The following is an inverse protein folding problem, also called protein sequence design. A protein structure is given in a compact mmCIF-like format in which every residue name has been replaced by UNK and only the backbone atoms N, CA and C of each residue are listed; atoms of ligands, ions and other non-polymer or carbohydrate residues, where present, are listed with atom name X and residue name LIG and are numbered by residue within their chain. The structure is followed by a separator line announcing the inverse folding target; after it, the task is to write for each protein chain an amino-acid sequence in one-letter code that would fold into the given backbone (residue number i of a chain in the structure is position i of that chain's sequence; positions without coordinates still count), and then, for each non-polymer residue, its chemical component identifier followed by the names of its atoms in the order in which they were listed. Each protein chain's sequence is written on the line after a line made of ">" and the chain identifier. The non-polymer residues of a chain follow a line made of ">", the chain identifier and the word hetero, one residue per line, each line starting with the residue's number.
data_IF_068709367183
#
_entry.id   IF_068709367183
#
_cell.length_a   1.000
_cell.length_b   1.000
_cell.length_c   1.000
_cell.angle_alpha   90.00
_cell.angle_beta   90.00
_cell.angle_gamma   90.00
#
_symmetry.space_group_name_H-M   'P 1'
#
loop_
_entity.id
_entity.type
_entity.pdbx_description
1 polymer ?
#
# COMPACT_ATOMS: atom_id res chain seq x y z
N UNK A 1 10.78 -10.42 -9.76
CA UNK A 1 11.36 -11.80 -8.93
C UNK A 1 11.13 -11.99 -7.35
N UNK A 2 10.89 -10.42 -7.18
CA UNK A 2 10.35 -10.58 -5.23
C UNK A 2 8.64 -11.46 -5.15
N UNK A 3 8.28 -11.29 -5.74
CA UNK A 3 6.99 -12.28 -6.12
C UNK A 3 7.27 -13.33 -5.72
N UNK A 4 7.50 -13.91 -6.95
CA UNK A 4 7.62 -15.34 -7.42
C UNK A 4 8.90 -15.89 -5.81
N UNK A 5 9.42 -15.36 -5.26
CA UNK A 5 9.71 -15.89 -4.39
C UNK A 5 9.09 -15.86 -2.67
N UNK A 6 8.27 -14.67 -2.61
CA UNK A 6 6.89 -14.75 -1.66
C UNK A 6 6.05 -15.86 -1.98
N UNK A 7 5.93 -16.42 -3.75
CA UNK A 7 4.93 -17.14 -3.80
C UNK A 7 5.42 -18.48 -3.15
N UNK A 8 6.83 -18.88 -3.57
CA UNK A 8 7.57 -20.33 -3.22
C UNK A 8 7.85 -20.22 -2.16
N UNK A 9 8.30 -19.28 -0.99
CA UNK A 9 9.27 -19.49 0.02
C UNK A 9 8.17 -19.24 1.17
N UNK A 10 7.18 -18.04 0.61
CA UNK A 10 6.19 -17.42 2.04
C UNK A 10 6.65 -16.26 2.55
N UNK A 11 5.79 -15.78 3.35
CA UNK A 11 5.95 -14.40 3.55
C UNK A 11 6.88 -14.61 5.31
N UNK A 12 7.96 -13.67 5.64
CA UNK A 12 8.47 -14.03 6.67
C UNK A 12 10.49 -14.65 6.21
N UNK A 13 10.42 -15.58 5.05
CA UNK A 13 11.68 -15.67 4.98
C UNK A 13 12.52 -14.79 3.91
N UNK A 14 12.47 -13.61 4.35
CA UNK A 14 13.44 -12.75 3.60
C UNK A 14 15.14 -12.66 3.22
N UNK A 15 15.73 -13.96 3.88
CA UNK A 15 17.39 -14.29 3.47
C UNK A 15 16.94 -15.08 2.32
N UNK A 16 16.16 -16.15 2.37
CA UNK A 16 15.79 -17.18 0.93
C UNK A 16 15.53 -16.24 0.52
N UNK A 17 14.60 -15.36 0.20
CA UNK A 17 14.04 -14.54 -1.18
C UNK A 17 14.89 -13.73 -1.75
N UNK A 18 15.98 -13.15 -0.87
CA UNK A 18 16.93 -12.77 -1.14
C UNK A 18 18.78 -13.61 -1.88
N UNK A 19 18.17 -14.87 -1.09
CA UNK A 19 19.11 -15.40 -1.69
C UNK A 19 19.32 -16.12 -3.20
N UNK A 20 17.85 -16.74 -3.26
CA UNK A 20 17.62 -16.98 -4.31
C UNK A 20 16.55 -16.42 -5.47
N UNK A 21 15.96 -15.20 -4.90
CA UNK A 21 15.23 -14.53 -6.03
C UNK A 21 15.95 -13.44 -6.41
N UNK A 22 16.47 -12.31 -5.15
CA UNK A 22 16.79 -10.85 -5.38
C UNK A 22 18.17 -10.93 -5.15
N UNK A 23 18.70 -11.56 -6.09
CA UNK A 23 20.39 -11.58 -5.54
C UNK A 23 21.35 -9.77 -5.53
N UNK A 24 20.31 -9.15 -6.01
CA UNK A 24 21.27 -7.77 -6.21
C UNK A 24 20.39 -6.96 -4.68
N UNK A 25 19.71 -7.86 -3.81
CA UNK A 25 19.72 -6.89 -2.48
C UNK A 25 19.72 -7.76 -1.20
N UNK A 26 19.79 -7.09 -0.50
CA UNK A 26 20.46 -7.79 0.97
C UNK A 26 18.69 -8.27 1.62
N UNK A 27 19.35 -9.11 2.18
CA UNK A 27 18.06 -9.39 3.19
C UNK A 27 16.97 -8.54 3.98
N UNK A 28 17.73 -7.60 4.89
CA UNK A 28 17.31 -6.52 5.19
C UNK A 28 16.87 -5.34 4.47
N UNK A 29 16.77 -5.07 3.16
CA UNK A 29 16.27 -4.31 2.54
C UNK A 29 15.15 -5.19 1.10
N UNK A 30 15.33 -6.78 1.51
CA UNK A 30 14.10 -7.07 1.03
C UNK A 30 12.97 -7.25 1.95
N UNK A 31 13.25 -7.62 3.79
CA UNK A 31 12.59 -7.21 4.35
C UNK A 31 11.59 -5.79 4.23
N UNK A 32 12.76 -4.89 4.23
CA UNK A 32 11.79 -2.86 3.79
C UNK A 32 10.73 -3.52 3.01
N UNK A 33 11.40 -3.64 1.70
CA UNK A 33 10.80 -4.07 0.59
C UNK A 33 9.59 -4.39 1.06
N UNK A 34 9.14 -5.68 1.54
CA UNK A 34 8.29 -6.51 1.44
C UNK A 34 6.80 -5.33 2.46
N UNK A 35 7.87 -5.22 3.51
CA UNK A 35 6.78 -4.00 4.12
C UNK A 35 6.29 -2.93 3.31
N UNK A 36 7.07 -2.55 2.99
CA UNK A 36 6.23 -1.43 1.66
C UNK A 36 5.11 -2.27 0.45
N UNK A 37 5.37 -3.03 0.51
CA UNK A 37 4.64 -3.58 -0.27
C UNK A 37 3.37 -4.10 -0.10
N UNK A 38 3.34 -4.31 1.17
CA UNK A 38 2.00 -4.94 1.89
C UNK A 38 1.05 -3.75 2.28
N UNK A 39 1.83 -3.06 3.04
CA UNK A 39 1.28 -1.26 2.95
C UNK A 39 0.55 -0.83 1.72
N UNK A 40 1.08 -0.94 0.56
CA UNK A 40 0.44 -0.26 -0.58
C UNK A 40 -0.39 -1.40 -1.02
N UNK A 41 -0.28 -2.53 -1.08
CA UNK A 41 -1.15 -3.61 -1.50
C UNK A 41 -2.53 -3.69 -0.38
N UNK A 42 -2.44 -3.19 0.97
CA UNK A 42 -3.50 -3.25 1.49
C UNK A 42 -4.12 -1.90 1.70
N UNK A 43 -3.52 -0.69 1.04
CA UNK A 43 -4.02 0.56 0.70
C UNK A 43 -4.66 0.88 -0.70
N UNK A 44 -4.17 0.15 -1.67
CA UNK A 44 -5.13 -0.43 -2.90
C UNK A 44 -6.59 -0.98 -2.63
N UNK A 45 -6.44 -1.72 -1.95
CA UNK A 45 -8.20 -2.10 -1.63
C UNK A 45 -9.05 -1.03 -0.83
N UNK A 46 -8.58 0.21 -0.42
CA UNK A 46 -9.16 1.53 0.36
C UNK A 46 -9.17 2.47 -0.72
N UNK A 47 -8.73 2.18 -1.70
CA UNK A 47 -8.90 3.45 -2.92
C UNK A 47 -10.34 3.86 -3.33
N UNK A 48 -10.91 2.68 -3.10
CA UNK A 48 -12.83 3.12 -3.04
C UNK A 48 -13.05 3.48 -1.78
N UNK A 49 -12.76 3.90 -0.57
CA UNK A 49 -13.04 4.59 0.12
C UNK A 49 -13.43 6.04 0.09
N UNK A 50 -14.66 6.27 0.44
CA UNK A 50 -15.17 7.77 0.15
C UNK A 50 -14.42 8.20 1.68
N UNK A 51 -13.90 9.91 0.95
CA UNK A 51 -13.39 10.55 1.91
C UNK A 51 -14.14 10.70 3.01
N UNK A 52 -13.08 10.58 4.37
CA UNK A 52 -14.07 11.00 5.62
C UNK A 52 -14.44 12.83 5.46
N UNK A 53 -16.01 12.82 6.47
CA UNK A 53 -16.14 13.77 6.62
C UNK A 53 -15.61 14.58 7.73
N UNK A 54 -14.20 14.11 8.40
CA UNK A 54 -13.28 14.77 8.99
C UNK A 54 -12.16 15.59 7.83
N UNK A 55 -11.67 14.32 6.77
CA UNK A 55 -10.87 15.44 5.77
C UNK A 55 -11.25 16.65 4.79
N UNK A 56 -12.95 16.84 5.52
CA UNK A 56 -13.34 18.24 4.18
C UNK A 56 -13.06 19.52 4.94
N UNK A 57 -11.87 19.79 3.90
CA UNK A 57 -11.56 21.34 4.68
C UNK A 57 -13.09 22.44 4.02
N UNK A 58 -12.75 23.33 5.30
CA UNK A 58 -14.31 24.66 5.41
C UNK A 58 -14.71 25.00 4.25
N UNK A 59 -14.08 24.71 3.11
CA UNK A 59 -14.35 25.32 1.66
C UNK A 59 -14.93 24.91 1.28
N UNK A 60 -15.39 23.09 0.94
CA UNK A 60 -15.74 22.38 0.59
C UNK A 60 -17.31 22.26 0.53
N UNK A 61 -17.34 22.41 2.06
CA UNK A 61 -18.74 22.52 2.56
C UNK A 61 -19.76 23.53 1.76
N UNK A 62 -19.25 24.81 1.53
CA UNK A 62 -19.56 25.75 0.93
C UNK A 62 -20.10 25.47 -0.77
N UNK A 63 -19.23 24.54 -1.35
CA UNK A 63 -19.73 24.33 -2.46
C UNK A 63 -20.35 23.02 -2.50
N UNK A 64 -20.68 22.06 -1.65
CA UNK A 64 -21.59 21.10 -1.53
C UNK A 64 -23.67 21.25 -1.28
N UNK A 65 -23.27 22.68 -0.73
CA UNK A 65 -24.46 23.08 0.13
C UNK A 65 -25.26 24.18 -0.86
N UNK A 66 -24.72 24.73 -1.63
CA UNK A 66 -24.98 25.42 -2.95
C UNK A 66 -25.29 24.96 -3.64
N UNK A 67 -25.12 23.56 -4.38
CA UNK A 67 -25.81 22.91 -5.27
C UNK A 67 -26.98 22.15 -4.81
N UNK A 68 -27.47 22.52 -3.64
CA UNK A 68 -29.15 21.62 -3.60
C UNK A 68 -29.84 22.96 -3.02
N UNK A 69 -29.44 24.09 -2.95
CA UNK A 69 -30.68 25.51 -3.27
C UNK A 69 -30.90 25.86 -4.48
N UNK A 70 -31.17 24.98 -5.72
CA UNK A 70 -31.90 25.90 -6.70
C UNK A 70 -32.81 24.85 -7.40
#
# INVERSE_FOLDING_TARGET
>A
MFLVGLKKLGKGDWCGIARNYVFTRTPTQVASHAQKYFLRHSSQSMRNRRSSVFDIAPDEVRFLTLRFLQ
#
